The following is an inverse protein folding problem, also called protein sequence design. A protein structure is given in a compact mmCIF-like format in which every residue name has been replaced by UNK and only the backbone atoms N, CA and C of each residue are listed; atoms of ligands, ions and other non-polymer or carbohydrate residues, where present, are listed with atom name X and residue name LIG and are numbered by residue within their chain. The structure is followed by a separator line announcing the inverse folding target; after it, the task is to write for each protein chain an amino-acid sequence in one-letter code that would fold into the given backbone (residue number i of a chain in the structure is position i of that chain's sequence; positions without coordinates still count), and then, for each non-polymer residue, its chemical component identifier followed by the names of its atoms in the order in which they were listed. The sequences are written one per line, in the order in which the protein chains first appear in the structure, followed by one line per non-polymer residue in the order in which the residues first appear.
data_IF_794543167642
#
_entry.id   IF_794543167642
#
_cell.length_a   1.000
_cell.length_b   1.000
_cell.length_c   1.000
_cell.angle_alpha   90.00
_cell.angle_beta   90.00
_cell.angle_gamma   90.00
#
_symmetry.space_group_name_H-M   'P 1'
#
loop_
_entity.id
_entity.type
_entity.pdbx_description
1 polymer ?
#
# COMPACT_ATOMS: atom_id res chain seq x y z
N UNK A 1 11.74 -9.69 -6.60
CA UNK A 1 11.96 -8.25 -5.50
C UNK A 1 10.83 -7.16 -5.90
N UNK A 2 10.95 -7.11 -4.48
CA UNK A 2 9.53 -6.11 -3.92
C UNK A 2 9.74 -5.24 -4.01
N UNK A 3 10.20 -4.08 -4.80
CA UNK A 3 10.33 -2.69 -4.23
C UNK A 3 9.26 -1.90 -4.65
N UNK A 4 9.21 -0.97 -4.02
CA UNK A 4 7.95 0.37 -4.12
C UNK A 4 8.48 1.34 -3.69
N UNK A 5 7.61 2.44 -4.52
CA UNK A 5 8.27 4.08 -4.63
C UNK A 5 7.07 4.72 -4.11
N UNK A 6 6.99 5.23 -3.13
CA UNK A 6 5.55 6.05 -3.06
C UNK A 6 5.97 7.54 -2.66
N UNK A 7 5.07 8.45 -2.70
CA UNK A 7 4.90 9.86 -3.36
C UNK A 7 3.82 10.52 -2.59
N UNK A 8 4.20 10.95 -1.48
CA UNK A 8 3.25 11.78 -1.01
C UNK A 8 3.33 13.63 -1.66
N UNK A 9 2.31 14.12 -2.18
CA UNK A 9 2.51 15.24 -2.38
C UNK A 9 2.49 16.37 -0.57
N UNK A 10 2.75 17.01 -0.46
CA UNK A 10 3.27 18.07 0.59
C UNK A 10 2.09 19.21 1.01
N UNK A 11 1.04 18.80 0.29
CA UNK A 11 -0.10 19.85 -0.02
C UNK A 11 -1.51 18.71 1.26
N UNK A 12 -1.43 19.71 2.22
CA UNK A 12 -2.81 19.27 2.74
C UNK A 12 -3.64 19.64 2.50
N UNK A 13 -4.66 18.65 1.72
CA UNK A 13 -6.19 19.21 0.91
C UNK A 13 -7.25 19.12 2.50
N UNK A 14 -8.24 19.76 2.37
CA UNK A 14 -9.29 19.70 3.38
C UNK A 14 -10.74 19.86 2.49
N UNK A 15 -11.42 18.78 2.82
CA UNK A 15 -12.88 18.02 2.61
C UNK A 15 -13.58 18.10 3.37
N UNK A 16 -14.84 18.24 3.49
CA UNK A 16 -15.73 18.00 4.59
C UNK A 16 -14.97 18.10 6.34
N UNK A 17 -13.99 18.63 6.79
CA UNK A 17 -13.48 18.59 7.80
C UNK A 17 -12.54 17.62 7.98
N UNK A 18 -12.41 16.70 7.05
CA UNK A 18 -11.46 15.91 6.69
C UNK A 18 -10.24 16.11 5.92
N UNK A 19 -8.98 16.54 6.96
CA UNK A 19 -7.52 16.95 6.33
C UNK A 19 -6.85 15.38 5.83
N UNK A 20 -6.29 15.89 4.19
CA UNK A 20 -5.76 14.62 3.66
C UNK A 20 -4.72 15.21 2.58
N UNK A 21 -4.02 14.53 2.18
CA UNK A 21 -2.65 14.14 1.77
C UNK A 21 -3.08 13.53 0.16
N UNK A 22 -2.85 14.02 -0.72
CA UNK A 22 -2.79 12.98 -2.31
C UNK A 22 -1.63 12.94 -2.43
N UNK A 23 -1.25 11.25 -3.06
CA UNK A 23 -0.02 10.89 -3.50
C UNK A 23 -0.39 9.54 -4.21
N UNK A 24 0.67 9.25 -5.13
CA UNK A 24 0.85 8.00 -5.70
C UNK A 24 1.89 7.02 -5.31
N UNK A 25 2.12 6.23 -5.83
CA UNK A 25 2.61 4.64 -5.25
C UNK A 25 2.54 3.90 -6.88
N UNK A 26 3.81 3.62 -6.68
CA UNK A 26 4.15 2.81 -8.18
C UNK A 26 5.55 1.66 -7.14
N UNK A 27 4.54 0.09 -7.62
CA UNK A 27 5.84 -0.57 -7.21
C UNK A 27 5.53 -1.96 -7.76
N UNK A 28 6.47 -3.11 -6.98
CA UNK A 28 6.15 -4.48 -8.25
C UNK A 28 6.03 -5.46 -6.88
N UNK A 29 4.99 -6.48 -7.54
CA UNK A 29 4.35 -7.47 -6.95
C UNK A 29 4.56 -8.59 -7.74
N UNK A 30 4.52 -9.97 -7.00
CA UNK A 30 4.92 -10.94 -7.46
C UNK A 30 4.55 -12.71 -6.34
N UNK A 31 3.58 -12.94 -6.69
CA UNK A 31 3.14 -14.32 -5.73
C UNK A 31 3.52 -15.63 -6.78
N UNK A 32 4.60 -16.39 -6.05
CA UNK A 32 4.39 -17.47 -6.49
C UNK A 32 3.94 -18.34 -6.15
N UNK A 33 2.74 -19.37 -6.56
CA UNK A 33 1.67 -20.24 -6.03
C UNK A 33 2.52 -21.27 -5.12
N UNK A 34 2.37 -21.78 -3.82
CA UNK A 34 3.40 -23.12 -3.29
C UNK A 34 2.94 -24.02 -3.29
N UNK A 35 1.62 -24.72 -4.40
CA UNK A 35 1.00 -25.64 -4.41
C UNK A 35 1.50 -26.43 -5.63
N UNK A 36 1.51 -27.58 -5.37
CA UNK A 36 1.80 -28.18 -6.88
C UNK A 36 0.09 -28.30 -7.76
N UNK A 37 0.46 -27.84 -8.90
CA UNK A 37 1.50 -27.98 -9.56
C UNK A 37 2.24 -26.49 -10.15
N UNK A 38 2.05 -25.86 -9.60
CA UNK A 38 3.08 -24.81 -9.23
C UNK A 38 2.93 -23.60 -10.63
N UNK A 39 1.71 -23.60 -11.37
CA UNK A 39 1.66 -22.74 -12.69
C UNK A 39 0.89 -21.54 -12.41
N UNK A 40 0.37 -21.68 -11.20
CA UNK A 40 0.47 -19.76 -10.86
C UNK A 40 1.21 -18.75 -10.53
N UNK A 41 1.82 -18.04 -11.29
CA UNK A 41 2.36 -16.62 -11.04
C UNK A 41 1.62 -15.45 -11.09
N UNK A 42 1.47 -14.88 -10.59
CA UNK A 42 0.82 -13.54 -10.40
C UNK A 42 1.72 -12.45 -9.83
N UNK A 43 2.44 -12.02 -10.85
CA UNK A 43 3.69 -10.92 -10.90
C UNK A 43 3.34 -9.59 -11.94
N UNK A 44 3.43 -8.50 -11.37
CA UNK A 44 3.00 -7.26 -11.91
C UNK A 44 3.68 -5.81 -11.70
N UNK A 45 2.86 -5.05 -12.10
CA UNK A 45 3.39 -3.33 -11.44
C UNK A 45 2.15 -3.36 -10.72
N UNK A 46 2.20 -2.44 -8.97
CA UNK A 46 1.39 -1.44 -8.87
C UNK A 46 1.29 -0.43 -9.36
N UNK A 47 0.39 0.19 -9.84
CA UNK A 47 0.02 1.67 -9.65
C UNK A 47 -1.17 1.91 -9.01
N UNK A 48 -1.00 2.79 -7.83
CA UNK A 48 -1.66 3.73 -7.32
C UNK A 48 -2.04 4.61 -6.67
N UNK A 49 -3.32 5.16 -6.66
CA UNK A 49 -3.67 6.83 -5.92
C UNK A 49 -3.85 6.60 -4.56
N UNK A 50 -3.06 7.43 -4.27
CA UNK A 50 -3.45 7.36 -2.20
C UNK A 50 -3.42 8.58 -1.46
N UNK A 51 -4.90 8.25 -0.71
CA UNK A 51 -4.91 9.50 0.36
C UNK A 51 -4.53 8.99 1.68
N UNK A 52 -3.71 9.84 2.24
CA UNK A 52 -3.45 9.66 3.37
C UNK A 52 -4.21 10.90 4.37
N UNK A 53 -4.50 10.61 5.77
CA UNK A 53 -5.57 10.95 6.44
C UNK A 53 -4.33 10.97 7.70
N UNK A 54 -4.12 12.35 8.38
CA UNK A 54 -3.37 12.29 9.50
C UNK A 54 -4.37 12.03 10.51
N UNK A 55 -4.30 11.45 11.67
CA UNK A 55 -5.10 10.81 12.84
C UNK A 55 -3.76 11.26 13.93
N UNK A 56 -3.55 11.91 14.67
CA UNK A 56 -3.20 12.42 16.03
C UNK A 56 -1.55 11.92 15.74
N UNK A 57 -1.01 11.24 16.48
CA UNK A 57 0.46 10.29 16.38
C UNK A 57 0.06 9.38 15.07
N UNK A 58 -0.51 9.03 14.60
CA UNK A 58 -0.84 8.35 13.65
C UNK A 58 -1.29 8.62 12.08
N UNK A 59 -0.97 8.24 10.95
CA UNK A 59 -1.29 8.02 9.67
C UNK A 59 -2.37 7.06 9.32
N UNK A 60 -3.57 6.90 8.69
CA UNK A 60 -4.00 6.02 8.04
C UNK A 60 -4.00 6.41 6.16
N UNK A 61 -3.64 5.88 6.06
CA UNK A 61 -3.56 5.91 3.97
C UNK A 61 -4.54 4.83 3.55
N UNK A 62 -5.53 5.36 2.66
CA UNK A 62 -6.29 4.35 1.46
C UNK A 62 -6.34 4.62 0.28
N UNK A 63 -6.08 3.74 -1.02
CA UNK A 63 -6.14 4.21 -1.97
C UNK A 63 -6.71 3.18 -3.03
N UNK A 64 -6.63 3.52 -4.35
CA UNK A 64 -7.09 2.24 -5.15
C UNK A 64 -6.24 2.75 -6.32
N UNK A 65 -6.07 1.49 -7.54
CA UNK A 65 -5.43 1.62 -8.85
C UNK A 65 -5.31 0.02 -9.31
N UNK A 66 -4.49 0.27 -9.76
CA UNK A 66 -3.56 -0.58 -11.27
C UNK A 66 -3.39 -1.78 -10.40
N UNK A 67 -3.01 -2.94 -10.17
CA UNK A 67 -2.51 -4.13 -9.82
C UNK A 67 -1.75 -4.75 -11.48
N UNK A 68 -1.47 -4.98 -12.36
CA UNK A 68 -1.21 -5.52 -13.33
C UNK A 68 -2.16 -4.83 -14.16
N UNK A 69 -2.77 -5.95 -14.95
CA UNK A 69 -4.42 -5.83 -15.15
C UNK A 69 -5.85 -5.39 -14.32
N UNK A 70 -5.60 -6.10 -13.36
CA UNK A 70 -6.39 -5.98 -12.12
C UNK A 70 -6.61 -4.31 -11.30
N UNK A 71 -8.13 -3.91 -10.69
CA UNK A 71 -7.97 -3.13 -10.13
C UNK A 71 -7.80 -3.75 -8.86
N UNK A 72 -6.89 -2.69 -8.37
CA UNK A 72 -6.88 -3.49 -6.63
C UNK A 72 -6.47 -1.96 -5.52
N UNK A 73 -6.92 -2.22 -4.64
CA UNK A 73 -7.43 -1.26 -3.17
C UNK A 73 -5.87 -1.75 -2.53
N UNK A 74 -5.53 -0.39 -1.44
CA UNK A 74 -5.08 -0.29 -0.18
C UNK A 74 -5.61 0.02 1.09
N UNK A 75 -5.39 -0.36 1.80
CA UNK A 75 -5.66 0.68 3.29
C UNK A 75 -4.48 0.27 4.57
N UNK A 76 -3.51 1.42 4.95
CA UNK A 76 -2.72 1.34 5.80
C UNK A 76 -3.23 1.78 6.97
N UNK A 77 -2.45 1.57 7.99
CA UNK A 77 -2.91 2.04 9.44
C UNK A 77 -1.31 2.14 9.97
N UNK A 78 -0.60 3.25 10.40
CA UNK A 78 0.26 3.51 11.19
C UNK A 78 -0.14 4.23 12.44
N UNK A 79 1.03 4.08 13.01
CA UNK A 79 1.17 4.88 14.37
C UNK A 79 2.03 5.09 15.09
N UNK A 80 2.65 6.40 15.26
CA UNK A 80 4.27 7.38 15.84
C UNK A 80 4.35 7.26 17.17
N UNK A 81 5.65 6.61 17.72
CA UNK A 81 5.97 7.52 18.57
C UNK A 81 7.63 8.11 18.10
N UNK A 82 7.51 9.02 18.97
CA UNK A 82 8.92 10.43 19.14
C UNK A 82 9.62 9.80 20.13
N UNK A 83 10.96 9.42 20.02
CA UNK A 83 12.15 9.01 21.26
C UNK A 83 13.17 10.33 20.98
N UNK A 84 13.05 11.18 21.40
CA UNK A 84 13.88 12.29 21.03
C UNK A 84 13.59 12.95 19.89
N UNK A 85 14.74 13.18 18.95
CA UNK A 85 14.78 13.16 17.77
C UNK A 85 14.09 12.27 16.80
N UNK A 86 13.95 11.39 16.73
CA UNK A 86 13.92 10.08 16.37
C UNK A 86 12.39 9.61 15.91
N UNK A 87 11.39 9.76 15.17
CA UNK A 87 10.00 9.05 14.39
C UNK A 87 10.20 8.09 14.38
N UNK A 88 9.80 7.00 15.16
CA UNK A 88 9.52 5.51 15.03
C UNK A 88 8.23 5.38 14.69
N UNK A 89 7.81 4.99 13.44
CA UNK A 89 6.42 4.45 13.24
C UNK A 89 6.31 2.83 12.52
N UNK A 90 5.03 2.52 13.45
CA UNK A 90 4.79 0.97 12.95
C UNK A 90 3.09 1.05 12.40
N UNK A 91 3.55 -0.06 11.49
CA UNK A 91 1.59 -0.35 11.13
C UNK A 91 1.70 -1.44 10.58
N UNK A 92 0.61 -1.52 9.50
CA UNK A 92 0.12 -2.72 8.99
C UNK A 92 -0.76 -2.13 7.44
N UNK A 93 -0.37 -2.76 6.59
CA UNK A 93 -1.11 -2.14 5.38
C UNK A 93 -1.62 -3.91 4.67
N UNK A 94 -2.82 -3.62 4.35
CA UNK A 94 -3.49 -4.69 3.47
C UNK A 94 -3.47 -3.98 2.07
N UNK A 95 -3.34 -4.94 0.87
CA UNK A 95 -3.62 -4.91 -0.02
C UNK A 95 -4.00 -6.02 -0.87
N UNK A 96 -5.50 -5.65 -1.68
CA UNK A 96 -6.11 -6.26 -2.28
C UNK A 96 -6.34 -6.22 -3.60
N UNK A 97 -6.87 -7.33 -4.36
CA UNK A 97 -6.60 -7.17 -5.84
C UNK A 97 -8.03 -7.57 -6.03
N UNK A 98 -8.94 -6.97 -6.57
CA UNK A 98 -10.47 -7.38 -6.96
C UNK A 98 -10.77 -8.70 -7.81
N UNK A 99 -10.15 -8.22 -8.82
CA UNK A 99 -9.65 -9.49 -10.17
C UNK A 99 -9.17 -9.38 -10.59
N UNK A 100 -7.69 -10.12 -10.42
CA UNK A 100 -6.74 -10.93 -10.67
C UNK A 100 -7.50 -12.14 -11.47
N UNK A 101 -6.46 -11.94 -12.76
CA UNK A 101 -6.44 -13.43 -13.28
C UNK A 101 -5.41 -14.10 -13.31
N UNK A 102 -5.06 -15.24 -13.10
CA UNK A 102 -3.71 -16.19 -13.15
C UNK A 102 -3.32 -16.26 -14.16
N UNK A 103 -2.07 -16.69 -15.03
CA UNK A 103 -1.77 -16.92 -16.30
C UNK A 103 -2.95 -17.90 -17.26
N UNK A 104 -3.37 -18.72 -16.40
CA UNK A 104 -4.07 -19.67 -16.74
C UNK A 104 -5.86 -18.86 -17.47
N UNK A 105 -5.98 -17.65 -17.03
CA UNK A 105 -7.20 -17.41 -16.85
C UNK A 105 -8.24 -17.44 -15.88
N UNK A 106 -8.45 -17.82 -15.12
CA UNK A 106 -8.49 -18.00 -13.28
C UNK A 106 -8.98 -16.69 -12.94
N UNK A 107 -9.84 -16.69 -12.09
CA UNK A 107 -10.45 -15.59 -11.76
C UNK A 107 -9.76 -15.69 -10.32
N UNK A 108 -8.85 -14.88 -9.46
CA UNK A 108 -8.85 -15.12 -8.04
C UNK A 108 -8.29 -13.86 -7.17
N UNK A 109 -8.87 -14.10 -5.88
CA UNK A 109 -8.58 -13.18 -5.56
C UNK A 109 -7.66 -12.85 -4.31
N UNK A 110 -6.63 -11.73 -4.88
CA UNK A 110 -5.42 -11.90 -4.01
C UNK A 110 -4.98 -10.97 -2.88
N UNK A 111 -4.85 -11.20 -1.81
CA UNK A 111 -4.83 -10.05 -0.82
C UNK A 111 -3.62 -10.65 -0.08
N UNK A 112 -2.77 -10.06 0.23
CA UNK A 112 -1.90 -9.88 0.95
C UNK A 112 -1.64 -8.84 2.57
N UNK A 113 -1.53 -9.09 3.67
CA UNK A 113 -1.05 -7.85 4.58
C UNK A 113 0.44 -7.49 4.77
N UNK A 114 1.05 -6.69 4.58
CA UNK A 114 2.49 -6.31 4.82
C UNK A 114 2.28 -5.43 6.33
N UNK A 115 3.65 -5.52 7.12
CA UNK A 115 3.56 -5.28 8.05
C UNK A 115 5.28 -3.53 7.89
N UNK A 116 4.51 -2.55 8.02
CA UNK A 116 5.30 -1.40 7.63
C UNK A 116 6.25 -1.22 9.07
N UNK A 117 7.44 -0.23 9.29
CA UNK A 117 7.72 0.26 10.49
C UNK A 117 8.84 1.22 9.32
N UNK A 118 8.73 2.42 9.65
CA UNK A 118 9.27 3.52 9.09
C UNK A 118 10.14 4.25 10.26
N UNK A 119 10.98 5.14 10.71
CA UNK A 119 12.16 5.56 10.84
C UNK A 119 12.12 7.32 10.37
N UNK A 120 11.60 8.03 10.92
CA UNK A 120 12.54 9.52 10.55
C UNK A 120 13.55 9.95 11.42
N UNK A 121 14.13 11.00 11.33
CA UNK A 121 15.00 11.64 12.13
C UNK A 121 14.20 13.05 11.39
N UNK A 122 14.08 13.86 12.59
CA UNK A 122 13.84 15.22 12.48
C UNK A 122 14.92 15.95 13.37
N UNK A 123 15.75 16.76 12.57
CA UNK A 123 17.05 17.56 12.58
C UNK A 123 16.85 18.63 13.08
#
# INVERSE_FOLDING_TARGET
MHARISIEFPLLMQLLGAQFRFGGEIGFFGFKDRMPPQTGELKGLTVMGLLAFPAGPGKVKIGGGLAGKAFGVMAEASYGLMIGPMDLRFGFRTTEILNAETNEGLPIRAAWQDGLVSIGINL
#
